data_IF_634987574505
#
_entry.id   IF_634987574505
#
_cell.length_a   1.000
_cell.length_b   1.000
_cell.length_c   1.000
_cell.angle_alpha   90.00
_cell.angle_beta   90.00
_cell.angle_gamma   90.00
#
_symmetry.space_group_name_H-M   'P 1'
#
loop_
_entity.id
_entity.type
_entity.pdbx_description
1 polymer ?
#
# COMPACT_ATOMS: atom_id res chain seq x y z
N UNK A 1 7.06 19.80 9.34
CA UNK A 1 6.40 18.13 9.96
C UNK A 1 5.09 18.13 8.81
N UNK A 2 4.70 17.48 7.82
CA UNK A 2 3.81 17.54 7.08
C UNK A 2 2.76 16.47 8.18
N UNK A 3 1.79 16.99 9.17
CA UNK A 3 0.76 16.47 10.27
C UNK A 3 -0.31 16.06 9.11
N UNK A 4 0.07 14.62 8.25
CA UNK A 4 -1.43 14.15 8.05
C UNK A 4 -1.90 13.65 8.70
N UNK A 5 -3.22 13.37 8.99
CA UNK A 5 -4.03 12.59 10.01
C UNK A 5 -4.11 11.33 10.00
N UNK A 6 -4.29 10.87 11.03
CA UNK A 6 -5.06 9.06 10.50
C UNK A 6 -5.59 8.88 10.26
N UNK A 7 -5.90 7.37 9.15
CA UNK A 7 -6.70 7.33 8.34
C UNK A 7 -8.33 7.09 9.68
N UNK A 8 -9.13 7.82 9.53
CA UNK A 8 -10.35 8.06 9.81
C UNK A 8 -11.66 7.89 9.50
N UNK A 9 -12.63 8.17 8.46
CA UNK A 9 -13.63 7.94 7.97
C UNK A 9 -13.15 7.26 6.70
N UNK A 10 -14.34 5.76 6.34
CA UNK A 10 -14.12 4.99 5.48
C UNK A 10 -15.10 6.09 4.31
N UNK A 11 -14.74 5.48 2.75
CA UNK A 11 -14.84 6.57 1.14
C UNK A 11 -16.85 5.78 0.58
N UNK A 12 -16.96 4.58 1.99
CA UNK A 12 -17.87 4.37 1.66
C UNK A 12 -19.30 5.07 0.44
N UNK A 13 -19.40 6.65 1.52
CA UNK A 13 -20.28 7.54 0.99
C UNK A 13 -19.81 7.69 -0.59
N UNK A 14 -18.84 7.85 -0.79
CA UNK A 14 -18.48 8.53 -2.24
C UNK A 14 -18.60 7.28 -3.52
N UNK A 15 -18.65 5.88 -3.32
CA UNK A 15 -18.72 4.99 -4.24
C UNK A 15 -20.29 4.98 -3.94
N UNK A 16 -21.29 5.00 -2.83
CA UNK A 16 -22.88 4.94 -2.48
C UNK A 16 -23.11 6.42 -3.41
N UNK A 17 -22.97 7.59 -3.62
CA UNK A 17 -22.84 8.77 -4.26
C UNK A 17 -22.49 8.89 -5.75
N UNK A 18 -21.72 7.98 -6.15
CA UNK A 18 -21.26 7.76 -7.90
C UNK A 18 -22.09 6.72 -8.05
N UNK A 19 -22.58 5.60 -7.66
CA UNK A 19 -23.39 4.47 -8.16
C UNK A 19 -24.95 5.25 -8.00
N UNK A 20 -25.58 6.08 -7.05
CA UNK A 20 -26.43 6.66 -7.31
C UNK A 20 -26.71 7.93 -8.36
N UNK A 21 -25.75 8.22 -8.92
CA UNK A 21 -25.67 9.04 -9.61
C UNK A 21 -25.28 8.88 -11.21
N UNK A 22 -24.67 7.19 -11.15
CA UNK A 22 -24.77 7.07 -12.70
C UNK A 22 -26.26 6.18 -12.70
N UNK A 23 -26.96 5.98 -11.61
CA UNK A 23 -28.73 5.36 -11.97
C UNK A 23 -28.39 3.93 -12.92
N UNK A 24 -27.37 3.25 -12.24
CA UNK A 24 -27.06 1.63 -13.04
C UNK A 24 -26.43 1.85 -14.33
N UNK A 25 -26.49 3.38 -14.85
CA UNK A 25 -25.15 3.29 -15.92
C UNK A 25 -23.62 2.57 -15.68
N UNK A 26 -23.29 2.04 -16.20
CA UNK A 26 -22.09 1.87 -16.71
C UNK A 26 -20.75 3.03 -16.15
N UNK A 27 -19.81 2.91 -14.94
CA UNK A 27 -18.90 3.65 -15.02
C UNK A 27 -17.49 3.91 -15.94
N UNK A 28 -17.56 4.81 -16.42
CA UNK A 28 -15.97 4.95 -17.22
C UNK A 28 -14.92 5.16 -16.40
N UNK A 29 -15.07 5.27 -14.95
CA UNK A 29 -13.88 5.64 -13.85
C UNK A 29 -13.56 4.05 -13.45
N UNK A 30 -12.14 4.54 -13.02
CA UNK A 30 -11.45 3.49 -11.87
C UNK A 30 -11.33 4.02 -10.92
N UNK A 31 -11.50 3.08 -9.73
CA UNK A 31 -11.36 3.89 -8.40
C UNK A 31 -9.71 3.06 -8.09
N UNK A 32 -8.78 4.15 -7.85
CA UNK A 32 -7.72 4.05 -6.97
C UNK A 32 -8.12 3.10 -5.38
N UNK A 33 -7.30 2.46 -4.88
CA UNK A 33 -7.68 2.16 -3.72
C UNK A 33 -6.64 3.09 -2.43
N UNK A 34 -5.45 3.11 -3.26
CA UNK A 34 -4.63 4.35 -2.29
C UNK A 34 -3.30 4.60 -3.14
N UNK A 35 -3.22 5.89 -3.63
CA UNK A 35 -1.93 6.80 -4.33
C UNK A 35 -1.26 7.46 -3.09
N UNK A 36 0.35 7.07 -2.94
CA UNK A 36 1.35 7.88 -2.24
C UNK A 36 2.79 8.48 -2.86
N UNK A 37 3.18 9.46 -1.99
CA UNK A 37 4.39 10.06 -3.13
C UNK A 37 5.27 9.89 -2.05
N UNK A 38 6.33 8.75 -2.36
CA UNK A 38 7.92 8.50 -1.94
C UNK A 38 8.73 9.56 -2.48
N UNK A 39 9.58 10.19 -1.96
CA UNK A 39 10.31 11.52 -2.02
C UNK A 39 11.64 10.66 -3.03
N UNK A 40 12.77 9.47 -2.79
CA UNK A 40 12.92 9.00 -4.08
C UNK A 40 12.20 8.11 -5.29
N UNK A 41 11.72 6.99 -4.54
CA UNK A 41 10.66 6.59 -5.33
C UNK A 41 9.73 7.15 -6.38
N UNK A 42 9.00 8.07 -6.45
CA UNK A 42 8.14 9.01 -6.54
C UNK A 42 6.80 8.40 -5.95
N UNK A 43 5.61 8.37 -7.15
CA UNK A 43 4.09 7.79 -6.76
C UNK A 43 4.06 6.35 -6.63
N UNK A 44 3.12 6.42 -5.99
CA UNK A 44 3.26 4.51 -5.45
C UNK A 44 1.73 4.80 -5.36
N UNK A 45 1.06 3.39 -6.13
CA UNK A 45 -0.31 3.13 -6.23
C UNK A 45 -0.16 1.92 -5.54
N UNK A 46 -1.40 1.77 -5.03
CA UNK A 46 -2.05 0.24 -4.46
C UNK A 46 -3.23 -0.33 -4.93
N UNK A 47 -3.08 -1.30 -5.37
CA UNK A 47 -4.70 -1.80 -5.80
C UNK A 47 -5.00 -3.12 -4.37
N UNK A 48 -6.07 -3.28 -3.77
CA UNK A 48 -6.25 -4.10 -2.76
C UNK A 48 -6.88 -5.04 -3.66
N UNK A 49 -6.68 -6.34 -3.67
CA UNK A 49 -6.87 -7.28 -4.59
C UNK A 49 -7.95 -8.56 -3.56
N UNK A 50 -9.08 -8.06 -2.78
CA UNK A 50 -9.70 -9.31 -1.75
C UNK A 50 -10.21 -10.64 -2.41
N UNK A 51 -9.37 -11.61 -1.86
CA UNK A 51 -9.73 -12.78 -2.33
C UNK A 51 -11.01 -13.32 -1.46
N UNK A 52 -11.40 -13.65 -2.32
CA UNK A 52 -12.86 -14.59 -1.67
C UNK A 52 -12.78 -16.20 -1.08
N UNK A 53 -13.19 -16.17 0.27
CA UNK A 53 -13.13 -17.71 0.81
C UNK A 53 -13.83 -18.73 -0.24
N UNK A 54 -12.67 -19.66 -0.77
CA UNK A 54 -12.97 -20.92 -1.29
C UNK A 54 -11.87 -22.03 -1.12
N UNK A 55 -12.63 -23.18 -1.12
CA UNK A 55 -11.48 -24.08 -0.77
C UNK A 55 -10.65 -24.20 -1.65
N UNK A 56 -10.92 -23.97 -3.24
CA UNK A 56 -9.63 -24.04 -4.14
C UNK A 56 -8.64 -22.77 -4.48
N UNK A 57 -9.16 -21.45 -3.84
CA UNK A 57 -8.48 -20.16 -4.13
C UNK A 57 -8.22 -19.77 -2.72
N UNK A 58 -7.01 -19.20 -2.93
CA UNK A 58 -6.27 -18.21 -1.38
C UNK A 58 -5.49 -16.85 -1.93
N UNK A 59 -5.29 -15.80 -1.23
CA UNK A 59 -4.39 -14.82 -1.67
C UNK A 59 -2.97 -15.02 -2.63
N UNK A 60 -2.10 -16.38 -1.72
CA UNK A 60 -1.11 -16.28 -2.75
C UNK A 60 -1.77 -17.43 -4.30
N UNK A 61 -2.34 -17.91 -4.59
CA UNK A 61 -3.03 -18.59 -6.09
C UNK A 61 -3.97 -17.33 -6.46
N UNK A 62 -4.49 -16.39 -6.16
CA UNK A 62 -5.81 -15.17 -6.66
C UNK A 62 -4.90 -14.19 -7.91
N UNK A 63 -3.89 -15.37 -8.19
CA UNK A 63 -3.42 -13.86 -9.58
C UNK A 63 -4.40 -13.54 -10.08
N UNK A 64 -3.83 -12.22 -10.70
CA UNK A 64 -5.34 -11.22 -11.51
C UNK A 64 -5.56 -11.85 -13.38
N UNK A 65 -3.89 -12.97 -13.78
CA UNK A 65 -4.02 -13.45 -15.23
C UNK A 65 -5.47 -14.54 -15.19
N UNK A 66 -5.89 -15.43 -14.01
CA UNK A 66 -7.37 -15.90 -13.73
C UNK A 66 -8.23 -15.44 -13.80
N UNK A 67 -8.54 -13.85 -13.98
CA UNK A 67 -9.48 -13.82 -14.13
C UNK A 67 -9.31 -12.13 -14.67
N UNK A 68 -8.71 -12.31 -15.63
CA UNK A 68 -8.31 -10.94 -16.24
C UNK A 68 -9.46 -10.76 -17.36
N UNK A 69 -10.03 -11.46 -17.91
CA UNK A 69 -11.46 -11.03 -19.14
C UNK A 69 -12.53 -10.88 -18.32
N UNK A 70 -12.68 -10.94 -16.91
CA UNK A 70 -13.29 -9.76 -16.20
C UNK A 70 -13.36 -8.57 -15.23
N UNK A 71 -11.89 -8.45 -15.51
CA UNK A 71 -10.97 -6.81 -14.83
C UNK A 71 -10.32 -6.30 -15.74
N UNK A 72 -9.85 -6.77 -16.87
CA UNK A 72 -8.86 -6.06 -17.86
C UNK A 72 -9.03 -4.22 -17.90
N UNK A 73 -10.48 -4.27 -18.05
CA UNK A 73 -10.46 -2.40 -18.07
C UNK A 73 -10.08 -2.11 -16.72
N UNK A 74 -10.07 -2.51 -15.56
CA UNK A 74 -9.71 -2.00 -14.19
C UNK A 74 -8.38 -2.07 -14.42
N UNK A 75 -7.67 -3.05 -14.84
CA UNK A 75 -6.11 -3.23 -14.54
C UNK A 75 -5.36 -2.45 -15.87
N UNK A 76 -5.88 -2.33 -17.03
CA UNK A 76 -5.34 -1.54 -17.84
C UNK A 76 -5.34 -0.32 -17.52
N UNK A 77 -6.68 0.32 -16.81
CA UNK A 77 -6.88 2.05 -16.53
C UNK A 77 -6.23 2.31 -15.70
N UNK A 78 -5.66 1.27 -14.31
CA UNK A 78 -4.67 1.19 -13.60
C UNK A 78 -3.40 1.56 -13.84
N UNK A 79 -3.04 1.20 -15.18
CA UNK A 79 -1.60 0.75 -15.54
C UNK A 79 -1.17 2.09 -16.52
N UNK A 80 -2.47 2.24 -17.22
CA UNK A 80 -2.47 3.62 -17.83
C UNK A 80 -1.91 5.10 -16.93
N UNK A 81 -2.66 5.52 -15.88
CA UNK A 81 -2.72 6.00 -14.59
C UNK A 81 -1.05 5.51 -14.46
N UNK A 82 -0.60 4.76 -13.61
CA UNK A 82 0.48 4.47 -13.01
C UNK A 82 1.97 4.76 -14.10
N UNK A 83 1.75 4.61 -15.65
CA UNK A 83 2.16 5.17 -16.50
C UNK A 83 2.53 6.42 -16.74
N UNK A 84 1.36 6.96 -16.80
CA UNK A 84 1.05 8.78 -16.96
C UNK A 84 2.25 9.41 -15.52
N UNK A 85 1.91 8.78 -15.03
CA UNK A 85 2.35 9.21 -13.34
C UNK A 85 4.19 9.01 -13.09
N UNK A 86 4.35 8.02 -13.97
CA UNK A 86 6.16 7.27 -13.45
C UNK A 86 5.97 6.38 -12.32
N UNK A 87 4.76 6.08 -12.09
CA UNK A 87 4.83 4.99 -10.44
C UNK A 87 4.64 4.08 -10.52
N UNK A 88 5.39 3.67 -9.36
CA UNK A 88 5.10 2.05 -9.22
C UNK A 88 3.64 1.73 -8.88
N UNK A 89 3.65 0.94 -9.49
CA UNK A 89 1.98 0.11 -9.39
C UNK A 89 2.01 -1.67 -8.72
N UNK A 90 1.72 -1.30 -7.23
CA UNK A 90 1.47 -2.22 -6.61
C UNK A 90 -0.10 -2.77 -6.94
N UNK A 91 -0.35 -4.98 -6.70
CA UNK A 91 -1.46 -5.58 -6.52
C UNK A 91 -1.21 -6.03 -5.86
N UNK A 92 -2.07 -5.99 -4.46
CA UNK A 92 -2.10 -6.77 -3.36
C UNK A 92 -2.91 -8.05 -3.12
N UNK A 93 -2.97 -8.74 -3.16
CA UNK A 93 -4.31 -10.12 -2.68
C UNK A 93 -4.20 -10.28 -1.15
N UNK A 94 -5.16 -10.19 -0.64
CA UNK A 94 -5.80 -10.31 0.80
C UNK A 94 -6.29 -11.16 1.13
N UNK A 95 -6.86 -11.81 2.19
CA UNK A 95 -7.87 -12.07 2.95
C UNK A 95 -8.84 -11.53 3.44
N UNK A 96 -10.04 -11.18 4.18
CA UNK A 96 -10.53 -10.30 5.15
C UNK A 96 -9.80 -11.01 6.97
N UNK A 97 -9.46 -10.43 7.66
CA UNK A 97 -8.77 -11.04 8.83
C UNK A 97 -10.19 -11.92 9.84
N UNK A 98 -9.35 -12.53 10.59
CA UNK A 98 -10.36 -13.31 11.34
C UNK A 98 -10.41 -15.25 9.96
N UNK A 99 -10.14 -14.96 8.88
CA UNK A 99 -10.31 -15.93 7.82
C UNK A 99 -9.19 -17.09 7.72
N UNK A 100 -9.80 -18.00 7.37
CA UNK A 100 -8.76 -19.13 7.20
C UNK A 100 -7.94 -18.83 6.70
N UNK A 101 -7.66 -17.83 5.26
CA UNK A 101 -6.04 -17.96 4.64
C UNK A 101 -5.98 -16.31 5.13
N UNK A 102 -6.30 -16.19 6.35
CA UNK A 102 -6.06 -14.59 6.72
C UNK A 102 -4.77 -13.86 7.18
N UNK A 103 -3.53 -14.68 7.06
CA UNK A 103 -2.55 -14.08 6.98
C UNK A 103 -1.44 -14.53 5.51
N UNK A 104 -2.75 -14.85 4.48
CA UNK A 104 -1.86 -15.06 3.81
C UNK A 104 -2.05 -13.49 2.51
N UNK A 105 -0.68 -13.15 2.29
CA UNK A 105 -0.40 -11.86 1.71
C UNK A 105 0.28 -11.99 0.03
N UNK A 106 -0.18 -11.66 -1.13
CA UNK A 106 0.60 -11.80 -2.03
C UNK A 106 0.57 -9.82 -2.35
N UNK A 107 1.81 -9.55 -2.79
CA UNK A 107 2.36 -8.29 -3.33
C UNK A 107 3.07 -8.98 -4.71
N UNK A 108 1.90 -8.48 -5.59
CA UNK A 108 2.96 -7.86 -7.32
C UNK A 108 2.83 -6.62 -7.43
N UNK A 109 4.44 -6.93 -7.63
CA UNK A 109 4.48 -5.28 -8.61
C UNK A 109 4.55 -5.32 -9.81
N UNK A 110 4.01 -4.62 -10.91
CA UNK A 110 3.33 -4.26 -12.30
C UNK A 110 4.61 -3.93 -12.88
N UNK A 111 5.42 -4.65 -13.33
CA UNK A 111 7.03 -4.04 -14.02
C UNK A 111 6.39 -3.50 -15.62
N UNK A 112 5.36 -4.57 -16.09
CA UNK A 112 5.40 -4.44 -17.39
C UNK A 112 3.54 -4.98 -17.39
N UNK A 113 3.08 -4.39 -18.43
CA UNK A 113 1.52 -4.84 -18.83
C UNK A 113 1.22 -4.22 -20.33
N UNK A 114 0.59 -5.32 -20.75
CA UNK A 114 -0.28 -5.56 -22.66
C UNK A 114 -2.00 -5.56 -22.31
N UNK A 115 -2.01 -5.32 -23.30
CA UNK A 115 -3.70 -5.82 -23.35
C UNK A 115 -4.40 -7.27 -23.45
N UNK A 116 -3.29 -8.04 -22.86
CA UNK A 116 -4.02 -9.47 -22.36
C UNK A 116 -3.04 -9.59 -20.99
N UNK A 117 -2.30 -8.66 -20.14
CA UNK A 117 -2.31 -9.12 -19.05
C UNK A 117 -1.10 -8.43 -19.02
N UNK A 118 -0.45 -8.43 -17.14
CA UNK A 118 0.95 -8.37 -16.87
C UNK A 118 1.74 -9.29 -17.51
N UNK A 119 2.89 -8.50 -18.26
CA UNK A 119 3.78 -9.30 -18.86
C UNK A 119 5.51 -9.62 -18.30
N UNK A 120 5.32 -9.05 -17.45
CA UNK A 120 6.64 -8.61 -16.34
C UNK A 120 5.64 -8.45 -14.95
N UNK A 121 6.59 -8.98 -14.11
CA UNK A 121 6.46 -8.63 -13.08
C UNK A 121 7.32 -9.52 -11.42
N UNK A 122 7.08 -8.24 -10.16
CA UNK A 122 7.86 -9.22 -8.99
C UNK A 122 6.67 -9.16 -7.73
N UNK A 123 6.89 -10.75 -7.93
CA UNK A 123 6.29 -11.47 -7.09
C UNK A 123 6.48 -11.57 -5.17
N UNK A 124 6.15 -11.27 -3.93
CA UNK A 124 6.44 -11.25 -2.82
C UNK A 124 5.36 -11.43 -1.71
N UNK A 125 5.74 -12.93 -1.39
CA UNK A 125 4.65 -12.99 0.08
C UNK A 125 4.82 -12.79 1.31
N UNK A 126 4.09 -12.49 1.84
CA UNK A 126 4.25 -12.12 3.38
C UNK A 126 2.94 -12.53 4.43
N UNK A 127 3.23 -12.51 5.17
CA UNK A 127 2.02 -12.72 6.28
C UNK A 127 1.85 -11.08 6.76
N UNK A 128 0.36 -11.08 6.91
CA UNK A 128 0.04 -10.05 7.86
C UNK A 128 1.01 -9.06 8.61
N UNK A 129 1.68 -10.04 9.21
CA UNK A 129 2.99 -9.34 10.30
C UNK A 129 3.84 -8.66 9.39
N UNK A 130 4.15 -9.39 8.44
CA UNK A 130 5.40 -8.57 8.05
C UNK A 130 4.82 -7.77 6.72
N UNK A 131 3.84 -8.04 5.92
CA UNK A 131 3.58 -6.38 5.69
C UNK A 131 2.92 -5.63 6.40
N UNK A 132 2.37 -5.67 7.01
CA UNK A 132 1.97 -4.43 8.26
C UNK A 132 3.71 -3.51 8.19
N UNK A 133 4.61 -4.11 8.69
CA UNK A 133 5.94 -3.80 8.77
C UNK A 133 6.66 -2.84 7.91
N UNK A 134 6.37 -3.83 6.71
CA UNK A 134 6.91 -3.17 5.45
C UNK A 134 6.10 -2.10 4.84
N UNK A 135 4.91 -2.17 5.15
CA UNK A 135 3.56 -0.75 4.46
C UNK A 135 4.02 0.43 5.79
N UNK A 136 4.54 0.03 6.85
CA UNK A 136 4.67 1.18 7.99
C UNK A 136 5.68 1.85 7.82
N UNK A 137 7.13 0.83 7.06
CA UNK A 137 8.21 1.60 6.70
C UNK A 137 8.27 2.17 5.49
N UNK A 138 7.40 1.88 4.75
CA UNK A 138 7.65 2.73 3.38
C UNK A 138 6.08 3.89 3.96
N UNK A 139 5.17 4.01 4.71
CA UNK A 139 4.65 4.79 4.94
C UNK A 139 5.59 6.23 5.14
N UNK A 140 6.35 5.51 6.78
CA UNK A 140 7.14 6.79 7.21
C UNK A 140 8.19 7.25 6.43
N UNK A 141 8.89 6.32 5.50
CA UNK A 141 9.51 6.96 4.09
C UNK A 141 9.15 8.29 3.18
N UNK A 142 7.77 7.38 3.14
CA UNK A 142 6.58 8.65 2.52
C UNK A 142 7.05 9.76 2.85
N UNK A 143 6.45 10.17 4.36
CA UNK A 143 6.44 11.03 5.21
C UNK A 143 8.07 11.97 5.29
N UNK A 144 8.67 11.71 4.71
CA UNK A 144 10.36 12.08 4.83
C UNK A 144 10.60 12.00 6.39
N UNK A 145 9.58 11.39 7.01
CA UNK A 145 10.51 10.96 8.80
C UNK A 145 11.89 10.06 8.58
N UNK A 146 13.09 10.68 9.59
CA UNK A 146 13.82 9.56 9.64
C UNK A 146 13.84 8.66 10.57
N UNK A 147 13.75 7.17 9.72
CA UNK A 147 13.49 6.14 10.61
C UNK A 147 14.89 5.87 11.55
N UNK A 148 14.26 5.16 12.66
CA UNK A 148 15.23 4.75 13.84
C UNK A 148 15.90 3.78 13.08
N UNK A 149 17.46 3.42 13.55
CA UNK A 149 18.09 2.36 13.02
C UNK A 149 18.06 1.32 13.81
N UNK A 150 17.30 1.09 14.74
CA UNK A 150 17.04 -0.14 16.17
C UNK A 150 15.54 -0.48 15.72
N UNK A 151 14.38 -0.01 15.24
CA UNK A 151 12.99 -0.24 15.72
C UNK A 151 12.23 0.06 13.92
N UNK A 152 13.04 1.22 13.28
CA UNK A 152 11.91 1.73 11.99
C UNK A 152 10.89 2.47 12.48
N UNK A 153 10.62 2.53 13.93
CA UNK A 153 10.38 4.34 14.07
C UNK A 153 10.18 5.11 13.64
N UNK A 154 9.35 6.85 13.49
CA UNK A 154 10.00 8.01 12.87
C UNK A 154 10.88 8.28 14.12
N UNK A 155 11.63 9.14 13.89
CA UNK A 155 13.04 9.94 15.24
C UNK A 155 12.47 11.13 14.87
N UNK A 156 12.17 11.96 15.85
CA UNK A 156 11.84 13.15 15.78
C UNK A 156 13.12 14.01 16.64
N UNK A 157 13.54 14.90 16.51
CA UNK A 157 14.73 16.02 16.57
C UNK A 157 14.58 16.54 18.00
N UNK A 158 15.61 16.17 18.82
CA UNK A 158 15.49 16.65 19.80
C UNK A 158 16.64 17.31 20.69
N UNK A 159 16.83 17.92 21.03
CA UNK A 159 18.34 18.66 21.85
C UNK A 159 18.88 17.99 22.89
N UNK A 160 20.19 18.26 22.73
CA UNK A 160 21.05 17.46 23.62
C UNK A 160 21.48 18.68 24.63
N UNK A 161 22.49 18.41 25.29
CA UNK A 161 22.94 18.80 26.40
C UNK A 161 24.39 19.71 25.30
N UNK A 162 24.92 18.97 24.25
CA UNK A 162 26.09 19.41 23.67
C UNK A 162 25.60 19.92 22.28
N UNK A 163 24.35 19.18 21.36
CA UNK A 163 24.19 19.43 20.14
C UNK A 163 22.70 18.48 20.05
N UNK A 164 21.57 18.81 18.57
CA UNK A 164 20.87 18.60 18.15
C UNK A 164 21.03 16.88 18.02
N UNK A 165 19.85 15.75 17.93
CA UNK A 165 20.02 15.11 17.64
C UNK A 165 18.66 14.67 16.81
N UNK A 166 18.41 13.52 16.18
CA UNK A 166 17.44 12.52 16.41
C UNK A 166 16.91 11.48 16.77
N UNK A 167 16.23 11.56 17.67
CA UNK A 167 15.99 10.57 18.56
C UNK A 167 14.98 9.39 18.44
N UNK A 168 14.46 8.38 18.42
CA UNK A 168 13.29 7.58 18.15
C UNK A 168 12.20 8.40 19.06
N UNK A 169 11.35 8.63 18.33
CA UNK A 169 9.64 8.63 18.66
C UNK A 169 9.41 7.88 20.13
N UNK A 170 9.60 6.76 19.78
CA UNK A 170 9.20 5.61 21.07
C UNK A 170 10.04 5.42 22.24
N UNK A 171 11.03 6.53 22.09
CA UNK A 171 11.43 6.55 23.36
C UNK A 171 10.96 7.88 24.16
N UNK A 172 10.71 7.04 25.85
CA UNK A 172 11.21 6.07 26.65
C UNK A 172 10.39 5.33 27.07
N UNK A 173 9.11 5.31 25.56
CA UNK A 173 7.82 4.45 26.55
C UNK A 173 8.24 3.03 25.81
N UNK A 174 8.84 2.30 25.01
CA UNK A 174 9.39 1.37 24.81
C UNK A 174 10.59 0.42 24.85
N UNK A 175 11.14 1.72 25.83
CA UNK A 175 13.12 1.21 25.91
C UNK A 175 13.91 1.44 24.69
N UNK A 176 13.15 1.90 23.35
CA UNK A 176 14.01 1.87 22.23
C UNK A 176 15.20 3.10 22.46
N UNK A 177 16.47 2.76 22.20
CA UNK A 177 17.70 4.33 22.50
C UNK A 177 17.90 4.43 21.38
N UNK A 178 17.09 4.30 20.16
CA UNK A 178 18.33 4.80 18.99
C UNK A 178 18.04 6.47 18.68
N UNK A 179 19.44 6.86 17.91
CA UNK A 179 19.98 7.86 17.95
C UNK A 179 20.89 8.16 16.62
N UNK A 180 20.42 9.30 15.86
CA UNK A 180 21.38 9.76 14.81
C UNK A 180 21.82 10.93 15.34
N UNK A 181 22.84 11.30 15.28
CA UNK A 181 23.41 13.28 15.60
C UNK A 181 23.50 13.32 14.31
N UNK A 182 23.10 15.22 14.86
CA UNK A 182 23.54 16.17 13.75
C UNK A 182 24.44 16.94 14.07
#
# INVERSE_FOLDING_TARGET
>A
MSHSKPLGHDDVSGFEFAREMLDGNPTAAVNIERIQHHPDKGFIIFEYLKCEQRDDVNPHTSHPSKYWDKNKSKFLSLWRIARALNATLYLVNYADAGTRDSDMILVIEVLDMDENGITRESVTQHTRGSFQQFFRALNTECLGEIPCPLCGSPMVKRKGPKKEFYGCKQFPTTGCTGKIFI
#
